data_IF_613729597803
#
_entry.id   IF_613729597803
#
_cell.length_a   1.000
_cell.length_b   1.000
_cell.length_c   1.000
_cell.angle_alpha   90.00
_cell.angle_beta   90.00
_cell.angle_gamma   90.00
#
_symmetry.space_group_name_H-M   'P 1'
#
loop_
_entity.id
_entity.type
_entity.pdbx_description
1 polymer ?
#
# COMPACT_ATOMS: atom_id res chain seq x y z
N UNK A 1 -25.95 -1.66 -14.99
CA UNK A 1 -25.63 -1.45 -13.69
C UNK A 1 -24.17 -1.51 -13.88
N UNK A 2 -22.75 -0.85 -13.72
CA UNK A 2 -21.36 -0.77 -14.50
C UNK A 2 -20.67 -2.15 -14.21
N UNK A 3 -20.26 -1.99 -12.76
CA UNK A 3 -19.72 -3.82 -12.62
C UNK A 3 -18.42 -4.33 -13.45
N UNK A 4 -17.39 -4.64 -12.67
CA UNK A 4 -16.02 -3.72 -12.87
C UNK A 4 -15.27 -5.38 -12.94
N UNK A 5 -14.48 -5.23 -13.73
CA UNK A 5 -13.31 -6.53 -13.75
C UNK A 5 -11.71 -6.15 -14.14
N UNK A 6 -11.23 -6.27 -13.02
CA UNK A 6 -9.26 -5.86 -13.32
C UNK A 6 -8.40 -7.22 -14.63
N UNK A 7 -7.24 -6.58 -15.07
CA UNK A 7 -6.57 -7.20 -15.78
C UNK A 7 -5.36 -7.87 -14.71
N UNK A 8 -4.28 -8.51 -15.54
CA UNK A 8 -3.01 -9.20 -14.87
C UNK A 8 -2.20 -8.05 -14.37
N UNK A 9 -2.44 -6.95 -14.30
CA UNK A 9 -1.60 -5.47 -14.06
C UNK A 9 -1.98 -5.11 -12.52
N UNK A 10 -3.00 -5.31 -12.38
CA UNK A 10 -4.53 -4.41 -11.16
C UNK A 10 -4.76 -3.43 -12.20
N UNK A 11 -4.84 -2.71 -13.08
CA UNK A 11 -5.47 -1.93 -13.77
C UNK A 11 -6.84 -1.87 -13.85
N UNK A 12 -7.53 -0.93 -14.58
CA UNK A 12 -9.45 -1.00 -14.83
C UNK A 12 -9.23 -1.60 -15.98
N UNK A 13 -9.49 -3.11 -16.21
CA UNK A 13 -9.74 -3.13 -17.53
C UNK A 13 -11.14 -3.36 -17.92
N UNK A 14 -11.50 -3.44 -19.32
CA UNK A 14 -12.68 -3.13 -19.64
C UNK A 14 -13.17 -4.68 -19.51
N UNK A 15 -14.08 -4.91 -19.65
CA UNK A 15 -15.25 -6.62 -19.58
C UNK A 15 -16.06 -6.18 -20.88
N UNK A 16 -15.15 -7.16 -21.76
CA UNK A 16 -16.07 -6.71 -22.78
C UNK A 16 -17.46 -8.15 -22.92
N UNK A 17 -17.78 -8.55 -21.58
CA UNK A 17 -19.11 -9.15 -21.74
C UNK A 17 -20.25 -8.32 -21.09
N UNK A 18 -19.83 -7.40 -19.98
CA UNK A 18 -21.07 -6.43 -19.34
C UNK A 18 -20.62 -5.61 -20.35
N UNK A 19 -19.59 -5.27 -21.14
CA UNK A 19 -19.47 -3.90 -21.54
C UNK A 19 -19.48 -2.75 -20.32
N UNK A 20 -18.37 -3.09 -19.65
CA UNK A 20 -18.09 -2.06 -18.65
C UNK A 20 -16.79 -2.03 -18.11
N UNK A 21 -16.47 -0.75 -17.15
CA UNK A 21 -14.73 -0.79 -16.51
C UNK A 21 -14.76 -1.37 -15.67
N UNK A 22 -13.92 -1.82 -14.73
CA UNK A 22 -13.14 -1.89 -13.26
C UNK A 22 -13.03 -0.80 -12.51
N UNK A 23 -14.04 -0.53 -11.35
CA UNK A 23 -13.60 0.31 -10.44
C UNK A 23 -13.52 -0.73 -9.00
N UNK A 24 -12.40 -1.26 -9.19
CA UNK A 24 -11.70 -1.82 -7.87
C UNK A 24 -11.88 -0.98 -6.72
N UNK A 25 -12.70 -1.34 -5.73
CA UNK A 25 -12.93 -0.65 -4.40
C UNK A 25 -12.03 -1.61 -3.71
N UNK A 26 -11.08 -2.38 -4.29
CA UNK A 26 -10.06 -3.43 -3.25
C UNK A 26 -9.83 -2.48 -2.05
N UNK A 27 -9.59 -3.03 -0.80
CA UNK A 27 -9.07 -2.33 0.27
C UNK A 27 -7.68 -2.71 -0.19
N UNK A 28 -7.10 -3.64 -0.75
CA UNK A 28 -5.76 -3.87 -1.59
C UNK A 28 -5.02 -2.47 -1.98
N UNK A 29 -6.08 -1.87 -3.39
CA UNK A 29 -5.99 -1.22 -4.02
C UNK A 29 -5.67 0.35 -3.15
N UNK A 30 -6.93 0.59 -2.49
CA UNK A 30 -7.38 1.79 -1.59
C UNK A 30 -5.46 1.65 -0.69
N UNK A 31 -4.83 0.38 0.03
CA UNK A 31 -4.34 0.57 0.45
C UNK A 31 -2.33 0.56 -0.31
N UNK A 32 -2.64 -0.05 -1.13
CA UNK A 32 -1.76 0.44 -1.77
C UNK A 32 -1.20 2.38 -2.91
N UNK A 33 -2.06 2.73 -3.16
CA UNK A 33 -1.96 3.86 -3.58
C UNK A 33 -1.97 5.07 -2.12
N UNK A 34 -2.55 4.89 -1.12
CA UNK A 34 -1.78 5.40 0.36
C UNK A 34 -0.66 5.34 0.60
N UNK A 35 -0.56 4.33 0.62
CA UNK A 35 1.70 3.84 0.30
C UNK A 35 2.07 4.17 -0.36
N UNK A 36 1.88 4.68 -1.87
CA UNK A 36 2.63 5.12 -2.69
C UNK A 36 2.39 6.73 -3.03
N UNK A 37 1.25 7.43 -2.06
CA UNK A 37 1.10 9.27 -1.85
C UNK A 37 2.45 9.36 -0.96
N UNK A 38 2.96 10.63 -1.24
CA UNK A 38 3.36 11.38 -0.23
C UNK A 38 2.67 12.26 0.84
N UNK A 39 3.00 12.20 2.13
CA UNK A 39 2.04 13.35 2.27
C UNK A 39 2.35 14.78 1.98
N UNK A 40 1.07 15.49 1.38
CA UNK A 40 1.73 17.02 0.75
C UNK A 40 1.64 17.29 -0.49
N UNK A 41 1.15 15.76 -1.18
CA UNK A 41 1.39 15.28 -2.27
C UNK A 41 -0.27 15.71 -3.52
N UNK A 42 -1.24 15.50 -2.26
CA UNK A 42 -2.47 15.80 -3.08
C UNK A 42 -2.99 17.20 -2.88
N UNK A 43 -3.18 17.83 -3.40
CA UNK A 43 -3.61 19.62 -3.03
C UNK A 43 -4.68 19.64 -2.40
N UNK A 44 -5.92 18.60 -2.91
CA UNK A 44 -7.16 18.90 -2.27
C UNK A 44 -7.52 17.92 -0.68
N UNK A 45 -6.35 16.74 -0.33
CA UNK A 45 -6.17 16.34 0.55
C UNK A 45 -4.59 16.09 1.29
N UNK A 46 -4.29 17.43 1.67
CA UNK A 46 -2.80 17.07 2.14
C UNK A 46 -2.55 15.84 3.14
N UNK A 47 -2.84 15.40 3.89
CA UNK A 47 -2.95 14.66 5.26
C UNK A 47 -3.02 13.61 4.76
N UNK A 48 -3.16 12.87 3.47
CA UNK A 48 -3.54 11.67 3.08
C UNK A 48 -1.99 11.69 2.26
N UNK A 49 -1.55 10.25 2.24
CA UNK A 49 -0.36 9.71 1.91
C UNK A 49 0.37 9.01 3.54
N UNK A 50 1.45 8.61 3.19
CA UNK A 50 2.55 8.17 4.45
C UNK A 50 4.08 9.35 4.12
N UNK A 51 4.45 9.61 5.15
CA UNK A 51 5.72 10.35 4.85
C UNK A 51 6.95 8.98 4.01
N UNK A 52 7.04 9.06 3.20
CA UNK A 52 8.26 8.29 2.20
C UNK A 52 9.56 8.77 2.47
N UNK A 53 9.74 9.77 3.27
CA UNK A 53 11.08 10.18 4.05
C UNK A 53 11.75 8.95 4.77
N UNK A 54 10.41 9.21 6.25
CA UNK A 54 10.32 8.18 7.27
C UNK A 54 10.79 7.33 6.64
N UNK A 55 10.08 6.37 5.94
CA UNK A 55 10.00 5.05 5.15
C UNK A 55 11.23 4.66 4.90
N UNK A 56 11.99 5.34 4.33
CA UNK A 56 13.48 5.35 3.70
C UNK A 56 14.57 5.76 4.91
N UNK A 57 14.26 5.97 6.31
CA UNK A 57 15.21 6.12 7.05
C UNK A 57 14.70 4.88 7.73
N UNK A 58 13.72 4.51 8.06
CA UNK A 58 12.91 3.39 8.83
C UNK A 58 13.56 1.76 7.83
N UNK A 59 14.16 1.60 6.39
CA UNK A 59 13.77 0.60 5.66
C UNK A 59 14.88 -0.81 6.85
N UNK A 60 16.15 -0.10 7.50
CA UNK A 60 16.98 -1.06 7.47
C UNK A 60 16.32 -1.49 9.10
N UNK A 61 15.16 -1.01 9.86
CA UNK A 61 14.72 -1.27 11.08
C UNK A 61 13.31 -1.48 11.02
N UNK A 62 12.93 -2.80 10.66
CA UNK A 62 11.66 -3.57 10.53
C UNK A 62 10.74 -3.38 11.24
N UNK A 63 11.15 -3.00 12.90
CA UNK A 63 10.18 -3.11 14.09
C UNK A 63 9.81 -1.44 14.13
N UNK A 64 10.64 -0.72 13.95
CA UNK A 64 9.95 0.75 13.83
C UNK A 64 9.35 0.88 12.42
N UNK A 65 9.67 0.41 11.23
CA UNK A 65 8.83 0.36 10.20
C UNK A 65 7.61 -0.13 10.46
N UNK A 66 7.36 -1.54 10.88
CA UNK A 66 6.14 -1.66 11.15
C UNK A 66 5.30 -0.73 11.90
N UNK A 67 5.77 -0.10 13.18
CA UNK A 67 5.34 0.53 14.09
C UNK A 67 4.82 1.71 13.32
N UNK A 68 5.35 2.47 12.43
CA UNK A 68 4.84 3.36 11.69
C UNK A 68 3.91 3.29 10.33
N UNK A 69 3.97 2.31 9.98
CA UNK A 69 3.08 1.92 8.81
C UNK A 69 1.68 1.43 9.39
N UNK A 70 1.79 0.87 10.81
CA UNK A 70 0.28 0.09 11.24
C UNK A 70 -0.57 1.48 11.61
N UNK A 71 0.33 2.66 12.64
CA UNK A 71 0.16 3.52 12.71
C UNK A 71 -0.74 4.56 11.39
N UNK A 72 0.03 4.44 10.77
CA UNK A 72 -0.82 5.11 9.48
C UNK A 72 -2.02 4.61 8.84
N UNK A 73 -1.60 3.20 8.23
CA UNK A 73 -2.34 2.84 7.74
C UNK A 73 -4.14 2.13 8.55
N UNK A 74 -3.71 1.84 9.78
CA UNK A 74 -4.96 1.95 10.98
C UNK A 74 -5.57 2.88 11.10
N UNK A 75 -4.89 4.37 11.26
CA UNK A 75 -5.33 5.61 11.41
C UNK A 75 -6.26 5.96 10.20
N UNK A 76 -6.14 5.71 8.79
CA UNK A 76 -6.52 5.72 7.75
C UNK A 76 -7.85 5.11 7.17
N UNK A 77 -7.65 3.76 7.66
CA UNK A 77 -8.85 2.86 7.87
C UNK A 77 -9.72 1.79 8.44
N UNK A 78 -9.57 2.71 9.38
CA UNK A 78 -9.89 2.50 11.28
C UNK A 78 -11.11 1.37 11.47
N UNK A 79 -11.53 1.65 10.04
CA UNK A 79 -13.18 1.00 9.91
C UNK A 79 -13.18 -0.42 9.12
N UNK A 80 -11.82 -0.58 8.47
CA UNK A 80 -11.37 -2.00 7.41
C UNK A 80 -10.09 -2.42 7.87
N UNK A 81 -9.15 -2.06 8.49
CA UNK A 81 -8.09 -2.28 8.99
C UNK A 81 -7.25 -2.64 10.85
N UNK A 82 -7.17 -3.96 10.98
CA UNK A 82 -6.85 -4.39 12.26
C UNK A 82 -5.78 -3.61 12.42
N UNK A 83 -4.60 -4.39 11.80
CA UNK A 83 -3.02 -3.59 11.59
C UNK A 83 -2.43 -4.13 10.27
N UNK A 84 -1.09 -4.05 10.76
CA UNK A 84 -0.51 -4.01 9.39
C UNK A 84 1.12 -4.43 9.49
N UNK A 85 1.46 -5.25 9.11
CA UNK A 85 2.75 -6.25 9.66
C UNK A 85 3.76 -6.02 8.51
N UNK A 86 5.42 -5.27 8.55
CA UNK A 86 6.32 -5.93 7.76
C UNK A 86 6.34 -7.44 8.37
N UNK A 87 6.68 -8.11 7.16
CA UNK A 87 6.76 -9.30 7.73
C UNK A 87 8.69 -9.93 6.85
N UNK A 88 9.03 -8.79 5.65
CA UNK A 88 10.59 -8.82 5.53
C UNK A 88 10.92 -7.79 4.83
N UNK A 89 11.88 -7.34 4.69
CA UNK A 89 12.67 -6.05 3.60
C UNK A 89 13.78 -6.75 2.54
N UNK A 90 13.37 -6.96 1.67
CA UNK A 90 14.87 -7.71 0.84
C UNK A 90 15.05 -6.59 -0.19
N UNK A 91 16.48 -6.60 -0.87
CA UNK A 91 17.05 -5.22 -1.36
C UNK A 91 17.72 -6.18 -2.75
N UNK A 92 17.43 -5.20 -3.70
CA UNK A 92 17.85 -5.49 -4.81
C UNK A 92 18.33 -4.29 -5.72
N UNK A 93 19.71 -4.43 -5.80
CA UNK A 93 20.86 -3.20 -5.93
C UNK A 93 20.23 -1.96 -5.02
N UNK A 94 19.46 -0.74 -5.86
CA UNK A 94 19.31 0.02 -4.99
C UNK A 94 17.77 0.52 -5.20
N UNK A 95 17.06 -1.08 -4.86
CA UNK A 95 15.27 -1.01 -4.51
C UNK A 95 15.02 -1.83 -3.27
N UNK A 96 15.11 -1.32 -2.12
CA UNK A 96 13.82 -2.09 -1.39
C UNK A 96 13.05 -2.53 -1.36
N UNK A 97 12.64 -3.66 -1.73
CA UNK A 97 10.81 -4.29 -1.18
C UNK A 97 10.77 -4.60 -0.09
N UNK A 98 9.68 -4.25 0.97
CA UNK A 98 8.94 -4.16 1.84
C UNK A 98 7.45 -4.86 1.36
N UNK A 99 7.71 -6.06 2.22
CA UNK A 99 7.08 -7.37 2.28
C UNK A 99 5.89 -6.89 3.40
N UNK A 100 4.54 -6.80 3.37
CA UNK A 100 3.63 -6.48 4.39
C UNK A 100 2.33 -7.44 4.53
N UNK A 101 2.02 -8.10 5.81
CA UNK A 101 1.02 -8.78 5.80
C UNK A 101 0.02 -7.79 6.50
N UNK A 102 -1.40 -7.79 5.92
CA UNK A 102 -2.63 -6.13 6.24
C UNK A 102 -3.83 -7.68 6.60
N UNK A 103 -4.57 -7.08 8.20
CA UNK A 103 -5.15 -7.78 8.70
C UNK A 103 -6.10 -6.62 8.64
N UNK A 104 -7.60 -7.23 8.05
CA UNK A 104 -8.55 -7.01 8.20
C UNK A 104 -9.20 -7.03 9.49
N UNK A 105 -10.74 -6.07 9.61
CA UNK A 105 -11.51 -6.39 10.78
C UNK A 105 -12.38 -7.67 11.13
N UNK A 106 -12.04 -8.01 9.80
CA UNK A 106 -12.72 -9.34 9.56
C UNK A 106 -12.28 -10.78 9.38
N UNK A 107 -11.01 -10.51 10.34
CA UNK A 107 -9.62 -11.63 10.57
C UNK A 107 -9.48 -12.28 8.57
N UNK A 108 -9.46 -11.10 7.92
CA UNK A 108 -8.65 -11.56 6.34
C UNK A 108 -7.25 -11.36 6.44
N UNK A 109 -6.43 -11.75 5.89
CA UNK A 109 -4.94 -12.02 5.12
C UNK A 109 -4.39 -11.66 4.05
N UNK A 110 -4.02 -10.33 4.58
CA UNK A 110 -4.07 -9.62 2.85
C UNK A 110 -2.50 -9.48 2.77
N UNK A 111 -1.49 -10.17 1.52
CA UNK A 111 -0.33 -10.00 1.27
C UNK A 111 0.53 -8.68 0.86
N UNK A 112 0.85 -7.60 0.95
CA UNK A 112 1.20 -6.25 0.03
C UNK A 112 2.60 -6.40 -0.47
N UNK A 113 3.28 -6.14 -0.87
CA UNK A 113 4.84 -5.68 -1.23
C UNK A 113 4.75 -4.10 -1.87
N UNK A 114 5.79 -3.37 -1.15
CA UNK A 114 5.98 -2.35 -1.99
C UNK A 114 7.69 -2.06 -2.63
N UNK A 115 7.87 -1.47 -3.59
CA UNK A 115 8.85 -1.29 -3.76
C UNK A 115 9.49 -0.01 -3.01
N UNK A 116 11.02 0.71 -3.15
CA UNK A 116 11.25 1.93 -1.95
C UNK A 116 12.56 2.23 -3.10
N UNK A 117 13.29 3.42 -3.80
CA UNK A 117 14.48 3.50 -4.03
C UNK A 117 14.97 3.64 -2.80
N UNK A 118 16.39 3.05 -2.76
CA UNK A 118 17.72 2.74 -1.79
C UNK A 118 18.85 3.76 -2.16
N UNK A 119 18.78 4.40 -1.86
CA UNK A 119 20.09 5.62 -1.95
C UNK A 119 21.10 4.97 -2.06
N UNK A 120 21.33 3.86 -1.38
CA UNK A 120 23.09 3.28 -1.09
C UNK A 120 23.76 3.93 -0.63
N UNK A 121 23.66 3.95 0.88
CA UNK A 121 25.25 4.27 1.47
C UNK A 121 25.57 3.12 2.00
N UNK A 122 26.69 2.74 0.83
CA UNK A 122 27.63 1.99 1.18
C UNK A 122 28.45 1.79 2.26
#
# INVERSE_FOLDING_TARGET
>A
MVDFALDDQNDAAYNSDTNDIDKDESLIHRVLVFLNTNIGELPWNVDFGIDLSQVMLDIHDQAALTMELDEWVTARFEDEVENIEVTGITYSKRQAHINMVLTTIDGDLINLEKGVDDDGSD
#
